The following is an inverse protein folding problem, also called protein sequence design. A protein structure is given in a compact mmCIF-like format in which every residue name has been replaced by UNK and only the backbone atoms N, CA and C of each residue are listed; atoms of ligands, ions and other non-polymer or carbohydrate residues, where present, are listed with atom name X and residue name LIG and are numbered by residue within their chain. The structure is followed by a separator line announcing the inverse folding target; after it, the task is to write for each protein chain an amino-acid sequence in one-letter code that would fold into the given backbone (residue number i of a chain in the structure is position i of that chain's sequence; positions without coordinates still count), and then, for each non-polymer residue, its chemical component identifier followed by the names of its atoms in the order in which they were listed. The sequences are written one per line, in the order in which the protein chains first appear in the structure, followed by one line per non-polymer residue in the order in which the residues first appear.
data_IF_570892817109
#
_entry.id   IF_570892817109
#
_cell.length_a   1.000
_cell.length_b   1.000
_cell.length_c   1.000
_cell.angle_alpha   90.00
_cell.angle_beta   90.00
_cell.angle_gamma   90.00
#
_symmetry.space_group_name_H-M   'P 1'
#
loop_
_entity.id
_entity.type
_entity.pdbx_description
1 polymer ?
#
# COMPACT_ATOMS: atom_id res chain seq x y z
N UNK A 1 -18.21 13.14 -3.92
CA UNK A 1 -18.80 12.37 -4.17
C UNK A 1 -20.05 12.95 -5.33
N UNK A 2 -20.03 12.28 -6.24
CA UNK A 2 -20.25 12.85 -7.61
C UNK A 2 -22.26 12.28 -7.50
N UNK A 3 -22.96 12.61 -8.39
CA UNK A 3 -23.79 12.22 -8.32
C UNK A 3 -23.75 11.27 -9.38
N UNK A 4 -25.06 10.41 -9.79
CA UNK A 4 -24.98 9.52 -11.14
C UNK A 4 -24.66 10.16 -12.69
N UNK A 5 -25.26 11.54 -12.54
CA UNK A 5 -25.09 11.97 -13.74
C UNK A 5 -24.08 13.04 -14.06
N UNK A 6 -23.60 13.44 -12.85
CA UNK A 6 -22.01 13.73 -12.82
C UNK A 6 -20.90 13.32 -13.26
N UNK A 7 -20.70 12.08 -12.66
CA UNK A 7 -20.28 10.49 -12.80
C UNK A 7 -20.30 10.21 -14.15
N UNK A 8 -21.58 10.08 -14.86
CA UNK A 8 -21.65 9.35 -16.05
C UNK A 8 -21.08 10.86 -17.77
N UNK A 9 -21.16 11.64 -16.98
CA UNK A 9 -20.47 13.06 -17.78
C UNK A 9 -19.65 12.76 -17.90
N UNK A 10 -18.33 12.70 -16.34
CA UNK A 10 -17.07 13.14 -16.44
C UNK A 10 -16.24 11.71 -16.99
N UNK A 11 -16.92 10.62 -17.28
CA UNK A 11 -16.88 9.23 -17.88
C UNK A 11 -16.76 9.87 -19.09
N UNK A 12 -17.63 10.29 -20.12
CA UNK A 12 -17.98 10.03 -21.35
C UNK A 12 -16.78 11.15 -21.92
N UNK A 13 -16.66 12.72 -21.07
CA UNK A 13 -15.68 13.36 -21.20
C UNK A 13 -14.09 12.95 -21.28
N UNK A 14 -13.96 12.55 -20.19
CA UNK A 14 -12.37 11.73 -19.56
C UNK A 14 -12.30 10.62 -19.82
N UNK A 15 -12.93 9.77 -19.87
CA UNK A 15 -12.93 8.19 -19.64
C UNK A 15 -12.34 7.47 -18.07
N UNK A 16 -13.15 8.59 -17.41
CA UNK A 16 -12.80 8.03 -15.91
C UNK A 16 -13.70 7.23 -15.33
N UNK A 17 -13.35 5.60 -14.49
CA UNK A 17 -13.97 5.09 -14.07
C UNK A 17 -14.50 5.35 -12.52
N UNK A 18 -16.06 5.03 -12.42
CA UNK A 18 -16.38 5.05 -11.43
C UNK A 18 -17.27 4.21 -10.72
N UNK A 19 -17.08 4.27 -9.56
CA UNK A 19 -18.21 3.06 -8.50
C UNK A 19 -18.59 4.01 -7.53
N UNK A 20 -20.30 3.24 -7.51
CA UNK A 20 -20.75 3.83 -6.21
C UNK A 20 -20.37 3.31 -4.82
N UNK A 21 -20.05 4.21 -3.75
CA UNK A 21 -20.06 4.15 -2.52
C UNK A 21 -21.21 3.80 -1.47
N UNK A 22 -21.93 3.25 -1.40
CA UNK A 22 -22.83 2.79 -0.29
C UNK A 22 -23.80 3.48 -0.29
N UNK A 23 -24.53 4.34 -1.47
CA UNK A 23 -25.31 5.65 -1.25
C UNK A 23 -24.78 6.65 -0.46
N UNK A 24 -23.56 7.16 -0.54
CA UNK A 24 -22.63 8.38 -0.75
C UNK A 24 -22.57 8.85 -2.00
N UNK A 25 -22.91 8.61 -3.10
CA UNK A 25 -22.73 8.68 -4.25
C UNK A 25 -21.73 7.92 -4.77
N UNK A 26 -21.21 8.32 -6.51
CA UNK A 26 -19.76 7.79 -7.20
C UNK A 26 -18.76 8.59 -6.84
N UNK A 27 -17.87 7.71 -6.72
CA UNK A 27 -16.13 8.22 -7.01
C UNK A 27 -15.21 7.63 -7.99
N UNK A 28 -14.48 8.41 -8.23
CA UNK A 28 -13.67 8.26 -9.35
C UNK A 28 -12.92 7.17 -8.75
N UNK A 29 -12.48 6.01 -9.41
CA UNK A 29 -11.73 5.07 -9.25
C UNK A 29 -10.24 4.82 -10.17
N UNK A 30 -9.22 4.53 -9.76
CA UNK A 30 -7.86 4.60 -10.78
C UNK A 30 -6.98 3.16 -10.12
N UNK A 31 -6.22 2.65 -10.66
CA UNK A 31 -5.88 1.63 -11.01
C UNK A 31 -4.67 1.84 -9.52
N UNK A 32 -4.60 0.63 -8.65
CA UNK A 32 -3.73 0.61 -7.50
C UNK A 32 -2.81 -0.62 -8.08
N UNK A 33 -1.18 -0.35 -8.45
CA UNK A 33 -0.54 -1.09 -9.34
C UNK A 33 0.84 -1.03 -8.23
N UNK A 34 1.58 -2.33 -8.07
CA UNK A 34 2.50 -2.94 -6.75
C UNK A 34 3.33 -1.83 -7.33
N UNK A 35 4.35 -1.48 -6.62
CA UNK A 35 5.55 -0.63 -6.32
C UNK A 35 6.53 -1.65 -7.16
N UNK A 36 7.99 -1.39 -8.08
CA UNK A 36 8.46 -2.16 -8.55
C UNK A 36 10.08 -1.37 -8.42
N UNK A 37 10.40 -0.10 -8.23
CA UNK A 37 11.26 0.11 -7.81
C UNK A 37 11.39 2.16 -7.29
N UNK A 38 12.06 2.77 -6.09
CA UNK A 38 12.26 3.68 -5.83
C UNK A 38 13.38 4.51 -6.86
N UNK A 39 12.63 5.52 -7.37
CA UNK A 39 13.87 6.41 -8.14
C UNK A 39 14.58 7.00 -7.31
N UNK A 40 14.41 7.47 -6.47
CA UNK A 40 15.25 8.39 -5.62
C UNK A 40 16.24 7.16 -4.34
N UNK A 41 15.77 6.18 -4.66
CA UNK A 41 16.57 5.54 -3.96
C UNK A 41 17.84 5.65 -3.40
N UNK A 42 18.94 6.05 -4.50
CA UNK A 42 20.40 6.58 -4.32
C UNK A 42 20.62 7.53 -3.20
N UNK A 43 19.88 8.47 -3.56
CA UNK A 43 19.55 9.96 -2.77
C UNK A 43 19.15 9.87 -1.02
N UNK A 44 18.07 8.52 -1.05
CA UNK A 44 17.29 8.38 0.46
C UNK A 44 18.43 7.64 0.98
N UNK A 45 19.36 6.83 0.38
CA UNK A 45 20.49 6.04 0.80
C UNK A 45 21.34 7.11 1.49
N UNK A 46 22.06 7.98 0.48
CA UNK A 46 23.03 8.88 1.01
C UNK A 46 22.30 9.46 1.96
N UNK A 47 21.15 10.31 2.19
CA UNK A 47 20.99 11.06 3.35
C UNK A 47 20.59 9.83 4.82
N UNK A 48 20.45 9.05 4.61
CA UNK A 48 20.47 8.11 5.47
C UNK A 48 21.97 7.54 6.38
N UNK A 49 22.62 7.40 5.29
CA UNK A 49 24.24 7.21 5.36
C UNK A 49 24.86 8.39 5.97
N UNK A 50 24.26 9.38 5.69
CA UNK A 50 25.02 10.85 6.96
C UNK A 50 23.83 11.21 7.87
N UNK A 51 23.26 10.20 8.46
CA UNK A 51 22.51 10.44 10.12
C UNK A 51 21.48 11.02 9.86
N UNK A 52 20.56 11.44 8.62
CA UNK A 52 19.73 12.13 8.17
C UNK A 52 18.40 11.44 9.13
N UNK A 53 17.13 11.96 9.20
CA UNK A 53 15.95 11.76 9.13
C UNK A 53 15.48 12.22 7.82
N UNK A 54 15.01 11.30 6.90
CA UNK A 54 14.32 10.87 5.97
C UNK A 54 13.17 11.22 6.03
N UNK A 55 11.98 11.75 5.23
CA UNK A 55 10.33 11.54 5.41
C UNK A 55 11.13 11.25 3.85
N UNK A 56 10.51 10.20 3.33
CA UNK A 56 10.18 9.86 1.72
C UNK A 56 8.79 8.99 1.16
N UNK A 57 8.50 8.63 -0.02
CA UNK A 57 7.58 8.05 -0.05
C UNK A 57 5.85 8.55 0.45
N UNK A 58 5.83 9.79 0.53
CA UNK A 58 4.49 9.84 0.95
C UNK A 58 3.20 9.50 0.44
N UNK A 59 2.62 9.05 0.76
CA UNK A 59 1.23 8.72 0.20
C UNK A 59 1.68 7.05 -0.91
N UNK A 60 2.67 6.82 -0.65
CA UNK A 60 3.10 5.50 -1.28
C UNK A 60 3.70 6.01 -2.89
N UNK A 61 3.93 7.55 -2.54
CA UNK A 61 4.88 8.11 -3.91
C UNK A 61 4.11 8.39 -5.17
N UNK A 62 4.80 9.09 -5.89
CA UNK A 62 4.04 9.53 -7.35
C UNK A 62 4.27 8.64 -8.04
N UNK A 63 3.05 7.91 -8.51
CA UNK A 63 3.28 6.64 -10.02
C UNK A 63 3.38 7.14 -11.16
N UNK A 64 4.76 6.42 -11.13
CA UNK A 64 5.54 6.46 -12.46
C UNK A 64 5.94 5.26 -13.43
N UNK A 65 5.75 5.56 -14.83
CA UNK A 65 6.21 4.22 -15.38
C UNK A 65 7.21 4.83 -16.46
N UNK A 66 8.04 3.71 -16.87
CA UNK A 66 9.34 3.81 -17.51
C UNK A 66 9.11 3.80 -19.05
N UNK A 67 9.43 5.19 -20.04
CA UNK A 67 8.94 5.08 -21.14
C UNK A 67 10.45 5.05 -21.89
N UNK A 68 10.76 5.42 -23.15
CA UNK A 68 11.73 4.91 -23.88
C UNK A 68 12.98 6.06 -23.63
N UNK A 69 13.95 5.78 -23.30
CA UNK A 69 15.47 6.44 -23.19
C UNK A 69 15.35 7.50 -21.95
N UNK A 70 14.76 6.47 -21.16
CA UNK A 70 15.18 6.81 -20.05
C UNK A 70 14.80 7.32 -18.84
N UNK A 71 13.41 8.04 -19.48
CA UNK A 71 12.35 9.15 -19.19
C UNK A 71 11.10 8.58 -18.17
N UNK A 72 10.54 9.22 -17.52
CA UNK A 72 9.02 8.37 -16.70
C UNK A 72 8.64 9.69 -16.99
N UNK A 73 7.29 8.54 -17.20
CA UNK A 73 5.21 9.51 -16.98
C UNK A 73 4.86 8.86 -16.19
N UNK A 74 4.50 10.66 -15.25
CA UNK A 74 3.75 10.19 -14.73
C UNK A 74 1.76 9.69 -14.79
N UNK A 75 1.12 8.96 -13.84
CA UNK A 75 0.40 8.18 -14.20
C UNK A 75 -1.22 8.67 -13.10
N UNK A 76 -2.13 8.51 -13.53
CA UNK A 76 -3.26 8.14 -12.74
C UNK A 76 -3.55 7.22 -11.85
N UNK A 77 -3.03 6.98 -10.48
CA UNK A 77 -3.01 5.57 -10.12
C UNK A 77 -2.66 6.10 -8.70
N UNK A 78 -2.69 5.30 -7.74
CA UNK A 78 -2.47 5.16 -6.06
C UNK A 78 -1.72 3.95 -5.89
N UNK A 79 -0.64 4.31 -5.49
CA UNK A 79 0.35 3.31 -4.85
C UNK A 79 -0.03 2.93 -3.44
N UNK A 80 -0.11 1.60 -3.02
CA UNK A 80 -0.45 1.61 -1.57
C UNK A 80 1.54 1.99 -1.01
N UNK A 81 0.74 2.43 0.08
CA UNK A 81 1.71 2.89 1.10
C UNK A 81 2.80 2.08 1.85
N UNK A 82 1.70 1.20 2.63
CA UNK A 82 2.48 0.20 3.44
C UNK A 82 3.53 -0.67 2.22
N UNK A 83 3.10 -1.21 1.13
CA UNK A 83 4.05 -1.72 0.40
C UNK A 83 5.09 -0.99 -0.25
N UNK A 84 4.67 -0.02 -0.58
CA UNK A 84 5.83 1.31 -0.53
C UNK A 84 6.98 1.33 -0.14
N UNK A 85 6.83 1.43 1.21
CA UNK A 85 7.54 1.28 2.75
C UNK A 85 8.21 0.06 2.84
N UNK A 86 7.47 -1.15 2.53
CA UNK A 86 8.27 -2.72 2.79
C UNK A 86 9.34 -2.66 1.83
N UNK A 87 9.03 -2.03 0.09
CA UNK A 87 9.87 -2.07 -0.78
C UNK A 87 10.93 -0.84 -0.24
N UNK A 88 11.03 0.10 0.47
CA UNK A 88 11.72 1.15 0.32
C UNK A 88 12.59 0.55 1.69
N UNK A 89 12.52 -0.36 2.60
CA UNK A 89 12.92 -1.06 3.85
C UNK A 89 13.54 -1.91 3.45
N UNK A 90 13.30 -2.94 2.21
CA UNK A 90 14.33 -4.02 1.67
C UNK A 90 15.59 -3.14 0.88
N UNK A 91 15.03 -2.40 0.06
CA UNK A 91 15.98 -1.74 -0.42
C UNK A 91 17.07 -1.17 0.26
N UNK A 92 16.64 -0.48 1.51
CA UNK A 92 18.17 -0.14 2.62
C UNK A 92 18.06 -1.31 3.04
N UNK A 93 17.89 -2.28 3.36
CA UNK A 93 18.10 -2.69 3.94
C UNK A 93 17.99 -3.14 5.51
N UNK A 94 16.94 -2.01 6.02
CA UNK A 94 16.53 -1.65 7.25
C UNK A 94 16.29 -2.88 8.45
N UNK A 95 16.54 -2.73 9.66
CA UNK A 95 16.32 -3.98 10.85
C UNK A 95 15.23 -3.98 10.28
N UNK A 96 14.17 -3.09 10.54
CA UNK A 96 12.48 -2.98 11.27
C UNK A 96 11.99 -2.58 10.29
N UNK A 97 10.99 -3.04 10.00
CA UNK A 97 9.89 -2.51 9.10
C UNK A 97 8.16 -1.88 9.99
N UNK A 98 8.24 -0.71 10.35
CA UNK A 98 6.94 -0.22 11.20
C UNK A 98 5.54 0.30 11.18
N UNK A 99 5.02 -0.79 10.74
CA UNK A 99 3.24 0.23 10.19
C UNK A 99 2.45 0.63 11.30
N UNK A 100 2.37 1.65 11.23
CA UNK A 100 1.24 2.47 12.52
C UNK A 100 -0.07 2.68 11.98
N UNK A 101 -0.86 2.02 12.58
CA UNK A 101 -2.57 2.04 12.70
C UNK A 101 -3.25 2.34 13.55
N UNK A 102 -4.61 2.28 13.27
CA UNK A 102 -5.73 2.44 14.71
C UNK A 102 -5.80 1.59 15.80
N UNK A 103 -5.27 0.73 15.51
CA UNK A 103 -5.62 -0.69 16.26
C UNK A 103 -4.39 -0.77 16.98
N UNK A 104 -4.62 -1.99 18.07
CA UNK A 104 -3.15 -2.17 19.26
C UNK A 104 -2.64 -3.11 18.56
N UNK A 105 -3.04 -4.59 18.32
CA UNK A 105 -2.78 -5.56 17.64
C UNK A 105 -3.49 -5.44 15.72
N UNK A 106 -2.91 -6.89 15.56
CA UNK A 106 -3.20 -7.75 14.43
C UNK A 106 -4.30 -8.49 15.28
N UNK A 107 -5.47 -8.96 14.71
CA UNK A 107 -6.16 -9.74 15.53
C UNK A 107 -6.61 -10.65 14.43
N UNK A 108 -6.97 -11.97 14.51
CA UNK A 108 -8.01 -13.37 14.12
C UNK A 108 -9.02 -13.10 14.61
N UNK A 109 -9.99 -13.62 14.00
CA UNK A 109 -11.58 -13.35 14.10
C UNK A 109 -12.03 -12.35 14.89
N UNK A 110 -11.91 -11.23 13.95
CA UNK A 110 -11.88 -9.89 14.30
C UNK A 110 -13.83 -9.55 14.50
N UNK A 111 -14.10 -8.86 15.69
CA UNK A 111 -15.23 -8.46 15.51
C UNK A 111 -15.96 -9.76 15.71
N UNK A 112 -15.89 -11.08 16.65
CA UNK A 112 -16.53 -12.12 17.11
C UNK A 112 -15.47 -12.34 18.72
N UNK A 113 -16.79 -13.74 18.89
CA UNK A 113 -16.21 -13.37 20.76
C UNK A 113 -15.11 -14.33 20.50
N UNK A 114 -14.30 -14.67 19.75
CA UNK A 114 -13.31 -15.61 19.41
C UNK A 114 -12.00 -14.67 18.87
N UNK A 115 -11.87 -13.83 18.88
CA UNK A 115 -11.09 -12.65 19.00
C UNK A 115 -9.69 -12.94 19.28
N UNK A 116 -8.72 -13.35 18.74
CA UNK A 116 -7.26 -12.96 19.52
C UNK A 116 -6.39 -11.93 19.00
N UNK A 117 -5.79 -11.74 19.88
CA UNK A 117 -4.24 -10.58 19.56
C UNK A 117 -3.44 -11.06 18.59
N UNK A 118 -2.85 -11.40 17.65
CA UNK A 118 -1.47 -11.90 17.24
C UNK A 118 -0.66 -10.79 17.71
N UNK A 119 0.38 -10.97 18.54
CA UNK A 119 1.84 -10.50 19.42
C UNK A 119 2.92 -10.76 18.74
N UNK A 120 3.10 -12.06 18.46
CA UNK A 120 4.15 -12.38 17.78
C UNK A 120 3.69 -13.84 16.73
N UNK A 121 4.42 -13.75 15.78
CA UNK A 121 3.85 -14.94 14.56
C UNK A 121 5.06 -15.39 13.31
N UNK A 122 4.65 -16.09 12.54
CA UNK A 122 5.85 -16.03 11.42
C UNK A 122 5.32 -15.79 9.95
N UNK A 123 5.62 -16.22 9.59
CA UNK A 123 5.32 -15.69 7.78
C UNK A 123 4.17 -16.98 7.19
N UNK A 124 4.63 -18.34 7.55
CA UNK A 124 3.78 -19.61 7.59
C UNK A 124 2.19 -19.71 8.20
N UNK A 125 2.60 -18.98 9.37
CA UNK A 125 1.00 -18.80 10.20
C UNK A 125 0.66 -17.75 9.72
N UNK A 126 0.55 -16.12 9.11
CA UNK A 126 0.08 -15.50 8.69
C UNK A 126 -0.66 -15.67 7.16
N UNK A 127 0.78 -16.55 6.53
CA UNK A 127 0.01 -16.84 5.19
C UNK A 127 -1.31 -17.70 4.93
N UNK A 128 -1.24 -18.73 5.92
CA UNK A 128 -2.65 -19.94 6.45
C UNK A 128 -3.55 -18.38 7.19
N UNK A 129 -3.94 -17.89 7.54
CA UNK A 129 -4.78 -16.79 8.04
C UNK A 129 -5.01 -15.81 7.07
N UNK A 130 -4.54 -15.34 5.95
CA UNK A 130 -4.49 -15.29 4.79
C UNK A 130 -5.38 -15.94 3.61
N UNK A 131 -5.13 -17.48 3.61
CA UNK A 131 -5.90 -18.39 3.15
C UNK A 131 -7.54 -18.39 3.61
N UNK A 132 -7.60 -18.40 5.18
CA UNK A 132 -8.86 -18.31 5.76
C UNK A 132 -9.57 -16.65 5.90
N UNK A 133 -9.12 -15.80 5.36
CA UNK A 133 -9.86 -14.35 4.64
C UNK A 133 -9.77 -14.02 6.04
N UNK A 134 -8.81 -14.41 7.31
CA UNK A 134 -9.00 -13.27 8.58
C UNK A 134 -8.76 -12.23 8.13
N UNK A 135 -8.07 -11.70 7.34
CA UNK A 135 -7.54 -9.88 7.27
C UNK A 135 -8.59 -9.70 6.41
N UNK A 136 -9.15 -8.27 6.45
CA UNK A 136 -10.08 -7.24 5.81
C UNK A 136 -9.48 -6.35 4.49
N UNK A 137 -9.60 -7.01 3.24
CA UNK A 137 -9.29 -6.95 2.05
C UNK A 137 -8.75 -5.67 1.67
N UNK A 138 -9.48 -4.43 2.20
CA UNK A 138 -9.42 -2.83 2.05
C UNK A 138 -8.37 -2.07 3.11
N UNK A 139 -8.00 -3.20 3.64
CA UNK A 139 -7.10 -2.44 5.46
C UNK A 139 -6.57 -2.84 6.05
N UNK A 140 -6.38 -4.30 6.32
CA UNK A 140 -5.18 -5.04 7.35
C UNK A 140 -4.57 -6.23 6.17
N UNK A 141 -5.49 -6.72 5.60
CA UNK A 141 -4.84 -7.46 4.19
C UNK A 141 -3.24 -6.73 3.33
N UNK A 142 -3.75 -5.89 2.85
CA UNK A 142 -2.22 -4.84 2.75
C UNK A 142 -1.37 -4.66 3.50
N UNK A 143 -1.58 -4.11 4.58
CA UNK A 143 -0.55 -4.44 5.70
C UNK A 143 0.93 -5.60 5.88
N UNK A 144 -0.57 -6.83 6.23
CA UNK A 144 -0.02 -8.30 6.49
C UNK A 144 0.73 -8.58 4.90
N UNK A 145 0.31 -8.03 3.93
CA UNK A 145 1.18 -8.63 2.67
C UNK A 145 2.15 -7.91 2.57
N UNK A 146 2.46 -6.74 3.36
CA UNK A 146 3.40 -5.63 2.76
C UNK A 146 4.32 -6.37 4.05
N UNK A 147 3.90 -6.45 5.30
CA UNK A 147 5.20 -7.17 6.62
C UNK A 147 6.07 -8.50 5.49
N UNK A 148 4.40 -9.35 5.29
CA UNK A 148 5.51 -10.43 4.66
C UNK A 148 6.48 -10.27 4.02
N UNK A 149 6.39 -9.61 2.78
CA UNK A 149 7.44 -9.31 1.81
C UNK A 149 8.10 -8.41 1.89
N UNK A 150 8.44 -7.43 2.75
CA UNK A 150 9.03 -6.68 3.56
C UNK A 150 10.39 -8.01 3.90
N UNK A 151 10.20 -8.87 5.13
CA UNK A 151 10.99 -10.13 5.52
C UNK A 151 11.11 -11.00 4.37
N UNK A 152 10.54 -11.37 3.54
CA UNK A 152 10.76 -12.37 2.40
C UNK A 152 11.86 -11.75 1.21
N UNK A 153 11.89 -10.57 1.33
CA UNK A 153 12.95 -9.54 0.37
C UNK A 153 13.93 -8.82 1.22
N UNK A 154 14.03 -8.76 2.69
CA UNK A 154 15.18 -8.37 3.41
C UNK A 154 15.56 -9.51 4.36
N UNK A 155 16.43 -10.71 3.79
CA UNK A 155 16.76 -11.78 4.96
C UNK A 155 17.97 -11.31 5.77
#
# INVERSE_FOLDING_TARGET
FYTKEEAHRIQQEKGYQFVEDAGRGYRRVVPSPQPISIIELKSIKTLIENDTLVIAAGGGGIPVIREQHDSFKGIDAVIDKDKTSALLGADIHCDQLIILTAIDYVYINYHTDQQQALKTTNIDTLKTYIEEEQFAKGSMLPKIESAISFIENNP
#
